data_IF_001810181592
#
_entry.id   IF_001810181592
#
_cell.length_a   1.000
_cell.length_b   1.000
_cell.length_c   1.000
_cell.angle_alpha   90.00
_cell.angle_beta   90.00
_cell.angle_gamma   90.00
#
_symmetry.space_group_name_H-M   'P 1'
#
loop_
_entity.id
_entity.type
_entity.pdbx_description
1 polymer ?
#
# COMPACT_ATOMS: atom_id res chain seq x y z
N UNK A 1 -6.12 -18.20 -1.91
CA UNK A 1 -4.79 -18.11 -1.03
C UNK A 1 -4.10 -19.37 -0.64
N UNK A 2 -3.82 -20.13 -1.36
CA UNK A 2 -3.25 -21.52 -1.60
C UNK A 2 -2.00 -21.40 -1.95
N UNK A 3 -1.50 -20.82 -2.05
CA UNK A 3 -0.02 -20.87 -2.94
C UNK A 3 0.93 -20.10 -2.06
N UNK A 4 1.40 -20.97 -0.62
CA UNK A 4 2.63 -20.30 0.17
C UNK A 4 2.28 -18.60 0.80
N UNK A 5 1.89 -18.06 0.76
CA UNK A 5 1.86 -17.00 1.14
C UNK A 5 2.39 -16.94 2.77
N UNK A 6 1.22 -17.49 3.58
CA UNK A 6 0.97 -17.97 4.85
C UNK A 6 2.62 -18.32 5.87
N UNK A 7 3.21 -19.32 4.84
CA UNK A 7 4.08 -19.85 4.90
C UNK A 7 5.19 -19.32 4.44
N UNK A 8 5.08 -18.57 3.87
CA UNK A 8 6.76 -17.38 3.32
C UNK A 8 6.92 -15.78 4.95
N UNK A 9 5.29 -15.25 5.32
CA UNK A 9 4.76 -14.92 5.65
C UNK A 9 5.17 -15.00 7.45
N UNK A 10 5.30 -16.54 7.85
CA UNK A 10 5.27 -16.54 8.91
C UNK A 10 6.95 -16.81 8.85
N UNK A 11 7.68 -17.65 7.64
CA UNK A 11 8.86 -17.77 7.97
C UNK A 11 9.95 -16.83 7.65
N UNK A 12 9.73 -15.39 7.06
CA UNK A 12 10.25 -14.37 7.53
C UNK A 12 10.23 -13.48 9.01
N UNK A 13 9.17 -13.67 9.23
CA UNK A 13 8.55 -13.14 10.58
C UNK A 13 9.29 -11.76 11.01
N UNK A 14 8.91 -10.85 9.68
CA UNK A 14 9.10 -9.43 9.89
C UNK A 14 8.48 -8.65 10.41
N UNK A 15 9.06 -7.71 11.41
CA UNK A 15 8.08 -6.61 12.13
C UNK A 15 7.50 -5.56 11.37
N UNK A 16 7.71 -5.71 10.33
CA UNK A 16 6.55 -4.93 9.32
C UNK A 16 7.16 -5.68 7.82
N UNK A 17 5.72 -6.04 7.30
CA UNK A 17 5.42 -6.77 5.79
C UNK A 17 4.85 -5.67 5.02
N UNK A 18 5.24 -5.35 3.82
CA UNK A 18 4.71 -4.75 2.76
C UNK A 18 3.81 -5.75 1.65
N UNK A 19 2.61 -4.99 1.54
CA UNK A 19 2.42 -5.67 -0.12
C UNK A 19 1.97 -4.37 -1.04
N UNK A 20 2.27 -5.04 -1.92
CA UNK A 20 1.53 -4.00 -3.54
C UNK A 20 0.97 -4.65 -4.30
N UNK A 21 -0.10 -4.26 -4.99
CA UNK A 21 -0.97 -4.63 -6.11
C UNK A 21 -1.37 -5.83 -5.70
N UNK A 22 -2.03 -5.75 -4.60
CA UNK A 22 -3.40 -6.64 -3.59
C UNK A 22 -4.19 -7.21 -4.49
N UNK A 23 -5.11 -6.46 -5.51
CA UNK A 23 -6.12 -6.52 -6.03
C UNK A 23 -7.06 -7.44 -5.75
N UNK A 24 -7.11 -6.61 -3.72
CA UNK A 24 -8.34 -7.61 -3.36
C UNK A 24 -9.64 -5.86 -2.80
N UNK A 25 -10.54 -6.58 -2.30
CA UNK A 25 -11.66 -5.50 -1.64
C UNK A 25 -11.91 -5.91 -0.28
N UNK A 26 -12.63 -5.12 0.12
CA UNK A 26 -13.28 -5.21 1.68
C UNK A 26 -13.97 -6.36 1.84
N UNK A 27 -13.59 -7.47 3.04
CA UNK A 27 -14.04 -8.71 3.22
C UNK A 27 -13.57 -9.54 2.23
N UNK A 28 -13.10 -9.45 1.30
CA UNK A 28 -12.72 -10.54 0.33
C UNK A 28 -11.52 -11.60 1.10
N UNK A 29 -10.80 -10.96 1.70
CA UNK A 29 -9.86 -11.87 2.14
C UNK A 29 -9.68 -11.10 4.16
N UNK A 30 -9.71 -12.40 4.55
CA UNK A 30 -9.26 -12.37 6.14
C UNK A 30 -8.27 -13.49 6.38
N UNK A 31 -7.52 -12.60 7.06
CA UNK A 31 -6.19 -13.55 7.33
C UNK A 31 -6.01 -13.21 8.79
N UNK A 32 -5.91 -14.81 9.49
CA UNK A 32 -5.69 -15.09 10.73
C UNK A 32 -3.73 -14.42 11.06
N UNK A 33 -3.44 -13.22 11.32
CA UNK A 33 -2.32 -13.10 11.72
C UNK A 33 -1.72 -12.44 12.88
N UNK A 34 -1.96 -13.79 13.84
CA UNK A 34 -1.51 -13.47 15.40
C UNK A 34 -0.26 -12.55 15.49
N UNK A 35 -0.69 -11.36 15.76
CA UNK A 35 0.34 -10.13 16.50
C UNK A 35 0.57 -9.36 15.23
N UNK A 36 -0.11 -9.75 14.34
CA UNK A 36 0.11 -8.22 13.44
C UNK A 36 -1.15 -7.51 13.29
N UNK A 37 -0.97 -6.53 13.57
CA UNK A 37 -2.21 -5.23 12.78
C UNK A 37 -1.52 -5.13 11.66
N UNK A 38 -3.50 -5.16 10.96
CA UNK A 38 -3.41 -5.06 9.18
C UNK A 38 -4.00 -4.27 8.96
N UNK A 39 -3.33 -3.20 7.72
CA UNK A 39 -3.80 -1.72 7.14
C UNK A 39 -4.14 -1.84 5.36
N UNK A 40 -5.62 -1.52 5.33
CA UNK A 40 -5.02 -1.81 3.84
C UNK A 40 -5.68 -0.25 3.72
N UNK A 41 -5.41 -0.59 1.90
CA UNK A 41 -5.68 0.83 1.10
C UNK A 41 -6.54 -0.17 -0.35
N UNK A 42 -7.54 0.39 -0.60
CA UNK A 42 -8.10 -0.90 -1.93
C UNK A 42 -8.44 0.25 -2.71
N UNK A 43 -8.08 0.21 -4.32
CA UNK A 43 -8.51 0.96 -4.83
C UNK A 43 -10.16 0.26 -5.50
N UNK A 44 -10.91 1.72 -5.68
CA UNK A 44 -12.26 1.80 -6.40
C UNK A 44 -12.47 0.84 -7.32
N UNK A 45 -11.49 0.47 -7.83
CA UNK A 45 -12.02 -0.74 -9.46
C UNK A 45 -11.55 -2.01 -8.71
N UNK A 46 -12.38 -2.71 -8.80
CA UNK A 46 -12.71 -3.91 -8.12
C UNK A 46 -11.43 -5.02 -8.92
N UNK A 47 -10.75 -5.53 -8.09
CA UNK A 47 -9.42 -6.29 -8.74
C UNK A 47 -8.21 -5.70 -9.51
N UNK A 48 -7.87 -4.45 -8.79
CA UNK A 48 -7.07 -3.27 -9.11
C UNK A 48 -6.30 -3.24 -8.03
N UNK A 49 -4.56 -2.89 -8.62
CA UNK A 49 -4.49 -2.32 -7.63
C UNK A 49 -3.93 -2.68 -5.94
N UNK A 50 -3.88 -1.87 -5.02
CA UNK A 50 -4.58 -1.88 -3.55
C UNK A 50 -2.98 -2.21 -3.29
N UNK A 51 -2.46 -1.16 -1.91
CA UNK A 51 -1.45 -1.87 -0.79
C UNK A 51 -2.05 -2.17 0.33
N UNK A 52 -1.27 -3.21 1.10
CA UNK A 52 -1.60 -3.69 2.17
C UNK A 52 -0.18 -3.27 3.42
N UNK A 53 -0.31 -3.31 4.83
CA UNK A 53 0.76 -3.04 5.68
C UNK A 53 0.45 -3.72 6.62
N UNK A 54 1.05 -4.92 6.85
CA UNK A 54 1.16 -5.79 7.99
C UNK A 54 2.32 -5.60 9.32
N UNK A 55 1.77 -5.13 10.36
CA UNK A 55 2.91 -4.64 11.72
C UNK A 55 2.64 -5.34 12.90
N UNK A 56 3.64 -5.74 13.51
CA UNK A 56 3.46 -5.85 15.03
C UNK A 56 3.55 -4.74 16.10
N UNK A 57 3.88 -3.25 15.56
CA UNK A 57 3.74 -2.41 16.28
C UNK A 57 2.75 -1.36 15.71
N UNK A 58 1.63 -1.01 16.73
CA UNK A 58 0.47 -0.25 16.68
C UNK A 58 0.54 0.90 15.82
N UNK A 59 0.82 1.53 14.99
CA UNK A 59 0.88 2.93 14.60
C UNK A 59 0.31 3.86 15.31
N UNK A 60 0.92 5.33 15.77
CA UNK A 60 0.16 6.30 16.07
C UNK A 60 -1.43 6.75 14.98
N UNK A 61 -0.77 6.95 13.71
CA UNK A 61 -2.04 7.44 13.10
C UNK A 61 -1.15 6.46 11.36
N UNK A 62 -2.94 6.30 10.52
CA UNK A 62 -2.75 5.64 9.10
C UNK A 62 -3.54 6.49 8.75
N UNK A 63 -2.57 6.92 7.09
CA UNK A 63 -3.47 7.56 6.05
C UNK A 63 -3.31 6.86 4.80
N UNK A 64 -4.40 6.71 4.07
CA UNK A 64 -4.56 6.08 3.00
C UNK A 64 -4.56 7.06 1.44
N UNK A 65 -3.63 6.75 1.24
CA UNK A 65 -3.50 8.08 -0.15
C UNK A 65 -2.34 9.33 0.34
N UNK A 66 -2.34 10.27 -0.52
CA UNK A 66 -1.55 11.49 -0.30
C UNK A 66 -2.01 12.64 -0.25
N UNK A 67 -3.47 12.55 -0.10
CA UNK A 67 -4.74 13.67 -0.40
C UNK A 67 -4.96 14.62 -1.75
N UNK A 68 -4.67 13.80 -2.20
CA UNK A 68 -4.55 14.25 -4.21
C UNK A 68 -5.69 13.02 -4.40
N UNK A 69 -7.39 13.78 -4.80
CA UNK A 69 -8.24 12.80 -5.37
C UNK A 69 -7.83 12.36 -6.57
N UNK A 70 -7.09 12.87 -7.55
CA UNK A 70 -6.37 11.96 -8.43
C UNK A 70 -5.56 10.92 -8.52
N UNK A 71 -4.53 11.13 -7.30
CA UNK A 71 -3.71 9.65 -7.12
C UNK A 71 -4.50 8.56 -5.94
N UNK A 72 -5.52 9.42 -5.20
CA UNK A 72 -6.26 8.21 -4.18
C UNK A 72 -7.18 7.49 -4.52
N UNK A 73 -7.56 7.37 -5.53
CA UNK A 73 -8.48 6.31 -5.89
C UNK A 73 -8.06 4.93 -6.67
N UNK A 74 -6.83 4.98 -6.71
CA UNK A 74 -5.97 3.96 -7.14
C UNK A 74 -5.23 2.59 -5.94
N UNK A 75 -5.79 3.00 -4.32
CA UNK A 75 -4.77 2.60 -3.60
C UNK A 75 -4.05 2.15 -3.16
N UNK A 76 -3.06 3.13 -3.93
CA UNK A 76 -1.60 3.39 -3.74
C UNK A 76 -0.14 3.62 -2.89
N UNK A 77 -0.93 4.44 -2.02
CA UNK A 77 0.12 4.53 -1.04
C UNK A 77 -0.81 4.45 0.38
N UNK A 78 -0.26 3.83 1.28
CA UNK A 78 -0.06 3.86 2.61
C UNK A 78 0.72 4.71 3.54
N UNK A 79 0.45 5.00 4.43
CA UNK A 79 1.63 6.00 5.60
C UNK A 79 1.67 5.27 7.24
N UNK A 80 2.12 4.53 7.24
CA UNK A 80 2.22 4.48 8.98
C UNK A 80 2.80 5.49 9.95
N UNK A 81 2.64 5.92 10.85
CA UNK A 81 2.99 7.00 11.89
C UNK A 81 3.27 6.22 12.93
N UNK A 82 4.48 6.08 13.45
CA UNK A 82 5.33 5.52 14.57
C UNK A 82 5.86 6.73 15.18
N UNK A 83 6.55 6.55 16.64
CA UNK A 83 7.30 7.71 17.24
C UNK A 83 8.26 8.20 16.98
N UNK A 84 9.24 7.88 15.67
CA UNK A 84 10.61 8.21 15.62
C UNK A 84 10.54 8.18 13.69
N UNK A 85 9.49 7.29 13.06
CA UNK A 85 9.77 7.33 11.90
C UNK A 85 8.13 7.22 11.35
N UNK A 86 8.33 7.21 9.87
CA UNK A 86 6.92 7.31 9.12
C UNK A 86 7.37 5.44 8.13
N UNK A 87 7.08 4.81 7.85
CA UNK A 87 6.64 3.83 7.03
C UNK A 87 5.15 4.31 5.80
N UNK A 88 6.30 4.67 4.74
CA UNK A 88 5.37 4.65 3.51
C UNK A 88 5.55 3.34 2.61
N UNK A 89 4.26 2.69 2.27
CA UNK A 89 4.02 1.49 0.85
C UNK A 89 3.53 2.38 -0.14
N UNK A 90 4.63 2.13 -0.86
CA UNK A 90 3.96 2.85 -2.08
C UNK A 90 3.79 1.71 -3.47
N UNK A 91 2.89 1.89 -4.24
CA UNK A 91 2.85 1.00 -5.34
C UNK A 91 2.78 2.27 -6.52
N UNK A 92 3.96 2.10 -7.07
CA UNK A 92 3.74 3.46 -7.93
C UNK A 92 3.01 3.25 -9.43
N UNK A 93 2.60 4.06 -9.94
CA UNK A 93 1.70 3.60 -11.17
C UNK A 93 2.98 3.66 -12.57
N UNK A 94 2.22 2.88 -13.25
CA UNK A 94 2.92 2.21 -14.48
C UNK A 94 2.67 3.27 -15.98
N UNK A 95 3.64 3.80 -16.43
CA UNK A 95 3.51 4.22 -17.74
C UNK A 95 2.38 3.68 -18.48
N UNK A 96 2.20 2.36 -19.20
CA UNK A 96 1.97 1.51 -19.32
C UNK A 96 2.82 1.31 -20.80
N UNK A 97 2.24 0.44 -22.07
CA UNK A 97 2.94 0.48 -23.33
C UNK A 97 2.66 1.46 -24.16
N UNK A 98 3.92 1.85 -24.51
CA UNK A 98 4.03 2.80 -25.63
C UNK A 98 3.73 4.47 -24.80
N UNK A 99 4.36 4.07 -23.46
CA UNK A 99 4.01 5.25 -22.73
C UNK A 99 3.22 6.09 -22.82
N UNK A 100 1.69 5.49 -22.89
CA UNK A 100 0.54 6.21 -22.25
C UNK A 100 -0.03 6.64 -21.44
N UNK A 101 0.83 6.50 -20.45
CA UNK A 101 0.29 7.10 -19.11
C UNK A 101 1.74 8.02 -18.44
N UNK A 102 2.56 8.42 -19.27
CA UNK A 102 4.04 8.96 -18.47
C UNK A 102 3.46 10.69 -18.24
N UNK A 103 2.72 11.21 -19.01
CA UNK A 103 2.19 12.57 -18.09
C UNK A 103 1.95 12.61 -16.99
N UNK A 104 0.82 11.36 -16.83
CA UNK A 104 0.43 10.96 -15.55
C UNK A 104 1.31 10.63 -14.36
N UNK A 105 2.16 9.63 -15.04
CA UNK A 105 3.38 8.95 -14.16
C UNK A 105 3.87 10.53 -13.71
N UNK A 106 5.13 11.23 -14.61
CA UNK A 106 5.96 12.42 -14.18
C UNK A 106 4.77 13.13 -13.24
N UNK A 107 3.64 13.80 -13.35
CA UNK A 107 3.02 14.34 -12.30
C UNK A 107 2.59 13.64 -10.82
N UNK A 108 2.69 12.47 -10.97
CA UNK A 108 2.68 11.55 -10.00
C UNK A 108 4.10 11.59 -8.93
N UNK A 109 5.17 11.41 -9.57
CA UNK A 109 6.21 11.65 -9.01
C UNK A 109 6.73 13.15 -8.40
N UNK A 110 6.41 14.07 -9.29
CA UNK A 110 6.41 15.63 -8.92
C UNK A 110 5.41 15.73 -7.16
N UNK A 111 3.98 15.22 -7.57
CA UNK A 111 3.37 15.20 -6.28
C UNK A 111 3.69 14.22 -5.17
N UNK A 112 4.22 13.47 -5.27
CA UNK A 112 4.73 11.85 -4.01
C UNK A 112 5.79 12.57 -3.86
N UNK A 113 6.55 13.18 -4.35
CA UNK A 113 8.05 13.36 -3.38
C UNK A 113 7.95 15.09 -2.78
N UNK A 114 6.93 15.64 -2.79
CA UNK A 114 6.08 17.16 -2.61
C UNK A 114 5.60 16.39 -0.94
N UNK A 115 4.99 15.23 -1.23
CA UNK A 115 3.83 14.53 0.24
C UNK A 115 5.23 13.82 0.76
N UNK A 116 6.53 13.26 0.61
CA UNK A 116 7.12 12.90 1.10
C UNK A 116 8.32 14.44 2.51
N UNK A 117 8.39 15.24 1.27
CA UNK A 117 9.21 16.16 1.97
C UNK A 117 8.37 17.09 2.84
N UNK A 118 7.45 17.07 2.92
CA UNK A 118 6.75 18.01 3.75
C UNK A 118 6.55 19.37 3.43
#
# INVERSE_FOLDING_TARGET
>A
MNKGFLDYFNNVNADMFCIQESKVQSGQVELELQGYHQYWNYAEKKGYSGTAVFTRIEPLSVQNGIGIDEHDREGRVITLEFDSYYLVNVYTPNAKKELERLDYRMKWEDDFRNYLIG
#
